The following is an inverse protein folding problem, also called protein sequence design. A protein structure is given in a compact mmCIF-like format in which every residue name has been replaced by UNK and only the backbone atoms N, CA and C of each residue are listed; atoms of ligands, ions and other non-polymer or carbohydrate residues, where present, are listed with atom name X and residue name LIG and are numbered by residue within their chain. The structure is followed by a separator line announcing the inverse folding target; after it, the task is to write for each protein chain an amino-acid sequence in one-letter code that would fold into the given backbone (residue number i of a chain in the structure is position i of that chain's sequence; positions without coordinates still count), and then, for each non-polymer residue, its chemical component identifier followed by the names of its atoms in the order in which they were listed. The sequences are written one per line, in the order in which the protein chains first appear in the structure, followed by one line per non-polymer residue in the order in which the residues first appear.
data_IF_893106903588
#
_entry.id   IF_893106903588
#
_cell.length_a   1.000
_cell.length_b   1.000
_cell.length_c   1.000
_cell.angle_alpha   90.00
_cell.angle_beta   90.00
_cell.angle_gamma   90.00
#
_symmetry.space_group_name_H-M   'P 1'
#
loop_
_entity.id
_entity.type
_entity.pdbx_description
1 polymer ?
#
# COMPACT_ATOMS: atom_id res chain seq x y z
N UNK A 1 -44.25 7.64 6.31
CA UNK A 1 -45.38 6.78 6.33
C UNK A 1 -46.95 7.70 6.48
N UNK A 2 -46.54 8.65 7.38
CA UNK A 2 -48.01 9.89 7.59
C UNK A 2 -48.24 10.42 5.97
N UNK A 3 -47.13 10.78 4.81
CA UNK A 3 -47.86 11.34 3.89
C UNK A 3 -48.23 10.47 3.03
N UNK A 4 -47.76 9.13 3.31
CA UNK A 4 -48.85 8.12 2.36
C UNK A 4 -50.21 7.93 2.80
N UNK A 5 -50.11 7.67 3.58
CA UNK A 5 -51.58 7.85 4.42
C UNK A 5 -52.71 8.69 3.99
N UNK A 6 -52.49 9.83 4.15
CA UNK A 6 -53.38 11.20 3.63
C UNK A 6 -53.68 10.58 2.34
N UNK A 7 -52.79 10.07 1.27
CA UNK A 7 -52.77 10.24 -0.11
C UNK A 7 -54.05 9.08 -0.30
N UNK A 8 -53.99 8.15 0.25
CA UNK A 8 -55.01 6.91 0.53
C UNK A 8 -56.65 7.39 0.71
N UNK A 9 -56.35 8.49 1.67
CA UNK A 9 -58.04 8.68 2.33
C UNK A 9 -58.53 9.52 1.86
N UNK A 10 -57.71 10.48 0.69
CA UNK A 10 -58.34 11.58 -0.40
C UNK A 10 -58.55 10.45 -1.27
N UNK A 11 -58.40 9.52 -2.03
CA UNK A 11 -58.54 8.48 -3.16
C UNK A 11 -60.09 7.85 -2.60
N UNK A 12 -60.45 7.38 -1.42
CA UNK A 12 -61.18 6.62 -0.82
C UNK A 12 -62.57 7.85 -0.84
N UNK A 13 -62.33 8.86 -0.37
CA UNK A 13 -63.19 9.80 -0.17
C UNK A 13 -63.86 10.11 -1.38
N UNK A 14 -63.32 10.58 -2.88
CA UNK A 14 -63.82 10.55 -4.21
C UNK A 14 -64.89 9.62 -4.63
N UNK A 15 -64.02 8.56 -4.56
CA UNK A 15 -64.84 6.82 -4.79
C UNK A 15 -66.14 7.03 -4.16
N UNK A 16 -66.03 7.19 -3.09
CA UNK A 16 -67.44 7.00 -2.14
C UNK A 16 -68.07 8.63 -2.60
N UNK A 17 -67.90 9.39 -2.75
CA UNK A 17 -68.65 10.40 -3.27
C UNK A 17 -69.40 10.38 -4.68
N UNK A 18 -68.50 9.93 -5.76
CA UNK A 18 -68.75 9.32 -6.95
C UNK A 18 -70.19 8.46 -6.83
N UNK A 19 -69.63 7.51 -6.03
CA UNK A 19 -70.54 6.09 -5.40
C UNK A 19 -71.73 6.98 -5.21
N UNK A 20 -72.08 8.07 -3.88
CA UNK A 20 -72.88 7.84 -3.50
C UNK A 20 -74.18 9.24 -3.95
N UNK A 21 -73.38 10.10 -5.48
CA UNK A 21 -73.79 10.70 -6.29
C UNK A 21 -74.57 9.95 -7.48
N UNK A 22 -74.04 8.65 -7.91
CA UNK A 22 -74.64 7.46 -9.14
C UNK A 22 -75.90 6.88 -8.55
N UNK A 23 -75.87 6.62 -7.00
CA UNK A 23 -76.80 5.98 -6.19
C UNK A 23 -78.17 6.93 -6.06
N UNK A 24 -77.66 8.29 -6.01
CA UNK A 24 -78.59 9.40 -5.59
C UNK A 24 -79.23 9.58 -7.15
N UNK A 25 -78.46 9.72 -8.03
CA UNK A 25 -79.24 9.45 -9.33
C UNK A 25 -80.00 8.54 -9.52
N UNK A 26 -79.77 7.36 -9.22
CA UNK A 26 -80.50 5.75 -9.62
C UNK A 26 -81.61 6.60 -8.87
N UNK A 27 -81.85 6.92 -7.51
CA UNK A 27 -83.18 6.88 -6.53
C UNK A 27 -84.25 7.39 -7.14
N UNK A 28 -83.67 8.75 -7.28
CA UNK A 28 -84.21 10.23 -8.08
C UNK A 28 -84.90 9.52 -9.25
N UNK A 29 -84.31 9.35 -10.12
CA UNK A 29 -84.33 8.89 -11.05
C UNK A 29 -85.76 7.30 -11.05
N UNK A 30 -85.92 6.78 -10.11
CA UNK A 30 -86.79 5.76 -9.95
C UNK A 30 -87.83 6.41 -9.28
N UNK A 31 -88.26 7.66 -8.23
CA UNK A 31 -89.36 8.27 -8.09
C UNK A 31 -89.50 9.31 -8.93
N UNK A 32 -89.19 9.98 -9.59
CA UNK A 32 -89.24 11.26 -10.30
C UNK A 32 -90.11 10.66 -11.67
N UNK A 33 -89.90 9.48 -12.80
CA UNK A 33 -90.45 9.15 -13.49
C UNK A 33 -91.32 7.37 -13.44
N UNK A 34 -92.24 7.33 -14.00
CA UNK A 34 -93.20 6.18 -13.90
C UNK A 34 -92.99 5.67 -15.08
N UNK A 35 -92.74 5.97 -16.12
CA UNK A 35 -92.39 4.87 -17.25
C UNK A 35 -90.68 4.23 -17.50
N UNK A 36 -90.56 3.63 -18.03
CA UNK A 36 -89.72 2.72 -18.08
C UNK A 36 -88.99 3.66 -19.10
N UNK A 37 -89.42 4.64 -20.36
CA UNK A 37 -88.68 5.04 -21.69
C UNK A 37 -88.23 6.18 -20.88
N UNK A 38 -88.68 6.63 -20.34
CA UNK A 38 -88.59 8.26 -19.67
C UNK A 38 -87.38 7.94 -19.09
N UNK A 39 -87.31 7.02 -17.90
CA UNK A 39 -86.27 7.08 -17.28
C UNK A 39 -84.66 6.62 -18.28
N UNK A 40 -85.16 6.11 -19.30
CA UNK A 40 -83.98 5.22 -20.47
C UNK A 40 -83.50 6.87 -21.33
N UNK A 41 -84.30 7.52 -20.89
CA UNK A 41 -83.84 8.96 -22.30
C UNK A 41 -83.08 9.54 -21.73
N UNK A 42 -83.73 9.50 -19.98
CA UNK A 42 -82.63 10.41 -19.25
C UNK A 42 -81.50 9.73 -18.91
N UNK A 43 -81.38 8.80 -18.60
CA UNK A 43 -80.27 8.17 -18.72
C UNK A 43 -79.06 8.12 -20.34
N UNK A 44 -79.82 8.12 -21.24
CA UNK A 44 -79.24 8.53 -22.76
C UNK A 44 -78.69 10.15 -23.02
N UNK A 45 -79.33 11.07 -21.83
CA UNK A 45 -78.61 12.53 -21.63
C UNK A 45 -77.35 12.30 -21.23
N UNK A 46 -76.66 11.36 -20.26
CA UNK A 46 -75.25 11.33 -19.54
C UNK A 46 -74.38 10.20 -20.50
N UNK A 47 -75.15 9.85 -21.65
CA UNK A 47 -74.28 8.74 -22.66
C UNK A 47 -72.92 9.89 -23.45
N UNK A 48 -73.24 10.97 -23.43
CA UNK A 48 -72.23 12.01 -24.46
C UNK A 48 -71.69 12.22 -23.26
N UNK A 49 -71.59 12.79 -22.01
CA UNK A 49 -71.06 12.97 -20.53
C UNK A 49 -69.84 12.00 -20.39
N UNK A 50 -70.06 10.62 -20.80
CA UNK A 50 -69.62 9.78 -20.10
C UNK A 50 -68.41 8.75 -21.37
N UNK A 51 -68.61 9.50 -22.68
CA UNK A 51 -67.83 9.55 -23.76
C UNK A 51 -66.99 10.48 -23.55
N UNK A 52 -67.57 11.88 -23.33
CA UNK A 52 -66.47 12.99 -22.79
C UNK A 52 -65.12 12.48 -21.98
N UNK A 53 -65.77 12.36 -20.59
CA UNK A 53 -65.20 11.94 -19.63
C UNK A 53 -64.09 10.98 -19.80
N UNK A 54 -64.65 9.55 -20.95
CA UNK A 54 -64.01 8.34 -20.88
C UNK A 54 -62.84 8.94 -22.00
N UNK A 55 -63.05 9.85 -22.84
CA UNK A 55 -61.68 10.54 -23.85
C UNK A 55 -60.73 11.37 -23.12
N UNK A 56 -61.45 12.16 -22.13
CA UNK A 56 -60.51 12.93 -21.49
C UNK A 56 -59.74 11.96 -20.69
N UNK A 57 -60.14 11.20 -19.39
CA UNK A 57 -59.66 10.14 -18.90
C UNK A 57 -58.45 9.49 -19.87
N UNK A 58 -58.35 8.96 -20.81
CA UNK A 58 -57.51 8.13 -21.88
C UNK A 58 -56.45 9.03 -21.96
N UNK A 59 -56.59 10.73 -22.34
CA UNK A 59 -56.12 12.08 -22.83
C UNK A 59 -55.07 11.94 -21.45
N UNK A 60 -55.35 12.00 -20.13
CA UNK A 60 -55.13 11.88 -18.67
C UNK A 60 -53.81 11.40 -18.55
N UNK A 61 -54.20 9.80 -19.05
CA UNK A 61 -53.36 8.26 -18.69
C UNK A 61 -52.25 8.46 -19.78
N UNK A 62 -53.07 8.74 -21.08
CA UNK A 62 -51.23 9.27 -21.92
C UNK A 62 -50.52 10.38 -21.67
N UNK A 63 -51.03 11.43 -20.92
CA UNK A 63 -50.23 12.68 -20.50
C UNK A 63 -49.01 11.67 -19.29
N UNK A 64 -49.70 11.66 -18.61
CA UNK A 64 -49.22 10.27 -17.24
C UNK A 64 -47.80 9.64 -18.16
N UNK A 65 -48.01 8.95 -19.13
CA UNK A 65 -47.16 8.12 -19.75
C UNK A 65 -45.92 8.95 -20.50
N UNK A 66 -46.42 9.96 -21.02
CA UNK A 66 -45.54 10.88 -21.23
C UNK A 66 -44.59 11.64 -19.70
N UNK A 67 -45.03 11.80 -19.21
CA UNK A 67 -43.89 12.07 -17.97
C UNK A 67 -43.38 10.91 -17.52
N UNK A 68 -44.21 9.64 -17.05
CA UNK A 68 -43.21 8.38 -17.14
C UNK A 68 -41.91 8.30 -17.76
N UNK A 69 -42.47 8.96 -19.29
CA UNK A 69 -41.16 7.98 -20.29
C UNK A 69 -39.93 9.26 -19.89
N UNK A 70 -40.51 10.43 -19.51
CA UNK A 70 -38.96 11.72 -19.14
C UNK A 70 -38.61 10.97 -17.96
N UNK A 71 -39.51 10.47 -17.05
CA UNK A 71 -38.70 10.52 -15.41
C UNK A 71 -37.31 8.70 -16.25
N UNK A 72 -38.05 8.19 -16.81
CA UNK A 72 -37.04 7.22 -17.44
C UNK A 72 -35.88 7.07 -18.08
N UNK A 73 -35.74 8.35 -18.67
CA UNK A 73 -35.21 9.02 -19.43
C UNK A 73 -34.27 9.78 -19.07
N UNK A 74 -34.13 10.14 -17.69
CA UNK A 74 -33.30 10.95 -16.45
C UNK A 74 -32.70 10.21 -15.58
N UNK A 75 -33.65 9.30 -15.22
CA UNK A 75 -33.12 7.67 -14.90
C UNK A 75 -32.23 7.33 -15.39
N UNK A 76 -32.04 7.33 -16.46
CA UNK A 76 -30.79 5.98 -17.33
C UNK A 76 -29.84 7.69 -18.02
N UNK A 77 -29.77 8.16 -17.94
CA UNK A 77 -28.80 9.74 -17.68
C UNK A 77 -28.12 9.59 -16.36
N UNK A 78 -28.96 9.49 -15.40
CA UNK A 78 -27.95 9.72 -13.97
C UNK A 78 -27.27 7.95 -13.72
N UNK A 79 -27.90 7.15 -14.08
CA UNK A 79 -27.45 5.41 -14.08
C UNK A 79 -25.86 5.49 -15.22
N UNK A 80 -26.29 6.49 -16.43
CA UNK A 80 -24.71 6.42 -17.15
C UNK A 80 -23.57 6.78 -16.58
N UNK A 81 -24.15 8.57 -15.92
CA UNK A 81 -23.31 9.02 -15.12
C UNK A 81 -22.59 8.47 -13.77
N UNK A 82 -23.47 7.50 -13.33
CA UNK A 82 -22.76 6.37 -12.20
C UNK A 82 -21.85 5.73 -12.12
N UNK A 83 -22.54 4.57 -13.60
CA UNK A 83 -21.19 4.01 -14.03
C UNK A 83 -20.14 4.62 -14.43
N UNK A 84 -20.15 5.77 -15.20
CA UNK A 84 -18.79 6.74 -15.45
C UNK A 84 -17.55 6.97 -14.36
N UNK A 85 -18.76 7.63 -13.19
CA UNK A 85 -17.75 8.09 -12.35
C UNK A 85 -17.26 6.81 -11.41
N UNK A 86 -18.31 5.38 -11.43
CA UNK A 86 -18.12 4.55 -10.85
C UNK A 86 -16.08 3.46 -11.20
N UNK A 87 -16.22 3.92 -12.47
CA UNK A 87 -15.11 3.55 -13.76
C UNK A 87 -14.28 4.43 -13.15
N UNK A 88 -14.37 5.76 -12.97
CA UNK A 88 -12.66 6.57 -12.79
C UNK A 88 -12.56 6.45 -11.57
N UNK A 89 -13.57 5.85 -10.52
CA UNK A 89 -13.25 5.68 -8.85
C UNK A 89 -12.09 4.45 -9.45
N UNK A 90 -13.05 3.77 -9.83
CA UNK A 90 -12.32 2.03 -9.64
C UNK A 90 -10.86 2.23 -10.60
N UNK A 91 -10.67 3.12 -11.85
CA UNK A 91 -8.82 3.55 -11.83
C UNK A 91 -8.48 4.26 -11.40
N UNK A 92 -8.59 5.31 -10.36
CA UNK A 92 -7.82 6.02 -9.61
C UNK A 92 -7.56 5.33 -8.43
N UNK A 93 -8.10 4.51 -7.67
CA UNK A 93 -8.26 2.83 -6.79
C UNK A 93 -6.98 1.80 -7.19
N UNK A 94 -6.73 1.89 -8.74
CA UNK A 94 -6.06 0.68 -9.23
C UNK A 94 -4.63 1.54 -9.34
N UNK A 95 -4.51 2.96 -9.43
CA UNK A 95 -3.87 3.66 -9.61
C UNK A 95 -2.97 3.97 -7.94
N UNK A 96 -3.54 4.43 -7.45
CA UNK A 96 -3.20 4.44 -5.42
C UNK A 96 -3.10 3.00 -4.91
N UNK A 97 -2.97 1.62 -5.56
CA UNK A 97 -2.86 0.92 -5.20
C UNK A 97 -1.45 0.84 -5.82
N UNK A 98 -0.89 1.08 -7.05
CA UNK A 98 0.46 0.66 -7.65
C UNK A 98 1.48 1.75 -6.81
N UNK A 99 1.05 3.08 -6.76
CA UNK A 99 1.41 3.80 -5.66
C UNK A 99 2.29 3.63 -4.83
N UNK A 100 1.23 2.58 -4.12
CA UNK A 100 1.42 2.27 -2.27
C UNK A 100 2.24 1.14 -2.71
N UNK A 101 2.48 0.47 -3.60
CA UNK A 101 3.40 -1.12 -4.08
C UNK A 101 4.29 -0.31 -4.23
N UNK A 102 4.70 0.72 -4.66
CA UNK A 102 5.97 1.54 -4.96
C UNK A 102 6.68 1.97 -4.04
N UNK A 103 5.84 2.52 -3.03
CA UNK A 103 6.11 3.46 -2.03
C UNK A 103 6.47 1.96 -0.55
N UNK A 104 5.98 1.26 -0.71
CA UNK A 104 6.37 0.19 0.30
C UNK A 104 7.78 -0.44 -0.28
N UNK A 105 8.01 -0.63 -1.41
CA UNK A 105 9.59 -1.29 -1.73
C UNK A 105 10.52 -0.03 -1.51
N UNK A 106 9.93 1.52 -1.33
CA UNK A 106 11.01 2.53 -1.07
C UNK A 106 11.64 2.48 0.06
N UNK A 107 10.48 2.27 1.03
CA UNK A 107 10.31 1.92 2.49
C UNK A 107 11.64 1.13 2.96
N UNK A 108 10.69 -0.35 2.12
CA UNK A 108 11.79 -1.88 2.59
C UNK A 108 13.05 -1.02 2.42
N UNK A 109 13.99 -0.35 1.08
CA UNK A 109 14.99 0.00 0.62
C UNK A 109 15.66 0.95 1.61
N UNK A 110 14.81 1.77 2.03
CA UNK A 110 15.65 3.07 3.43
C UNK A 110 16.14 2.27 4.41
N UNK A 111 15.11 1.28 5.01
CA UNK A 111 14.97 0.36 6.56
C UNK A 111 16.39 -0.65 6.32
N UNK A 112 16.77 -1.03 4.98
CA UNK A 112 17.55 -1.81 4.85
C UNK A 112 18.94 -1.27 4.85
N UNK A 113 18.74 -0.11 4.08
CA UNK A 113 19.75 0.90 4.07
C UNK A 113 20.71 1.57 4.90
N UNK A 114 19.46 2.04 5.56
CA UNK A 114 19.68 2.65 7.27
C UNK A 114 20.27 1.46 8.31
N UNK A 115 19.66 0.31 7.98
CA UNK A 115 20.51 -1.04 8.70
C UNK A 115 22.30 -0.89 8.44
N UNK A 116 22.51 -1.00 6.96
CA UNK A 116 23.59 -1.25 6.61
C UNK A 116 25.01 -0.39 6.79
N UNK A 117 24.14 1.10 7.10
CA UNK A 117 24.64 2.41 6.89
C UNK A 117 25.35 2.19 8.94
N UNK A 118 23.81 1.30 9.13
CA UNK A 118 24.08 1.35 11.01
C UNK A 118 25.84 0.44 11.38
N UNK A 119 25.22 -1.14 10.85
CA UNK A 119 26.29 -2.15 10.66
C UNK A 119 27.67 -1.71 10.38
N UNK A 120 27.76 -0.88 9.34
CA UNK A 120 29.39 -0.29 8.96
C UNK A 120 29.67 0.94 9.76
N UNK A 121 28.69 1.63 10.42
CA UNK A 121 29.38 2.52 11.44
C UNK A 121 29.94 1.86 12.78
N UNK A 122 29.25 0.44 12.84
CA UNK A 122 29.44 -0.16 14.42
C UNK A 122 31.00 -0.59 13.89
N UNK A 123 30.97 -1.43 12.72
CA UNK A 123 32.19 -1.71 12.44
C UNK A 123 33.49 -0.85 12.70
N UNK A 124 33.07 0.64 11.67
CA UNK A 124 34.30 1.40 11.88
C UNK A 124 34.60 1.84 13.60
N UNK A 125 33.63 2.09 14.22
CA UNK A 125 33.49 2.03 15.47
C UNK A 125 34.32 1.31 16.06
N UNK A 126 34.35 -0.01 15.73
CA UNK A 126 35.37 -1.12 16.62
C UNK A 126 36.56 -1.15 16.60
N UNK A 127 36.96 -1.09 15.15
CA UNK A 127 38.76 0.08 14.48
C UNK A 127 38.69 0.88 15.13
N UNK A 128 37.71 1.70 15.56
CA UNK A 128 38.42 3.36 15.86
C UNK A 128 38.44 3.56 17.26
N UNK A 129 37.81 2.99 17.85
CA UNK A 129 37.92 2.22 19.24
C UNK A 129 39.37 1.37 19.74
N UNK A 130 39.72 0.54 18.68
CA UNK A 130 40.95 -0.24 19.06
C UNK A 130 42.26 0.43 19.92
N UNK A 131 42.66 -0.03 20.72
CA UNK A 131 43.95 0.23 21.46
C UNK A 131 45.02 -0.64 21.15
N UNK A 132 46.30 -0.39 21.02
CA UNK A 132 46.54 -1.54 21.11
C UNK A 132 49.05 -0.93 21.49
N UNK A 133 49.05 -1.29 22.23
CA UNK A 133 50.34 -1.36 22.34
C UNK A 133 51.70 -2.20 21.85
N UNK A 134 52.53 -2.02 21.23
CA UNK A 134 53.43 -3.14 20.68
C UNK A 134 54.30 -3.84 21.85
N UNK A 135 54.63 -2.77 22.45
CA UNK A 135 55.78 -3.03 24.01
C UNK A 135 55.10 -2.93 25.28
N UNK A 136 54.27 -4.43 25.85
CA UNK A 136 54.24 -3.75 27.65
C UNK A 136 54.71 -3.12 28.27
N UNK A 137 54.22 -2.55 29.35
CA UNK A 137 55.11 -1.95 30.53
C UNK A 137 55.62 -3.50 31.07
N UNK A 138 57.03 -3.71 31.20
CA UNK A 138 57.52 -4.94 31.70
C UNK A 138 57.41 -4.58 33.72
N UNK A 139 57.04 -5.79 34.13
CA UNK A 139 57.11 -5.74 35.75
C UNK A 139 58.32 -5.22 36.16
N UNK A 140 58.17 -4.03 36.83
CA UNK A 140 59.41 -3.31 37.75
C UNK A 140 60.68 -2.90 37.46
N UNK A 141 60.93 -2.08 36.58
CA UNK A 141 62.47 -1.63 36.90
C UNK A 141 63.19 -1.25 35.67
N UNK A 142 62.36 -1.48 34.34
CA UNK A 142 63.63 -0.96 33.06
C UNK A 142 62.50 0.44 32.31
N UNK A 143 62.57 1.27 32.81
CA UNK A 143 61.84 2.64 31.59
C UNK A 143 62.34 2.49 30.25
N UNK A 144 61.89 1.49 29.05
CA UNK A 144 62.19 1.51 27.78
C UNK A 144 60.92 3.21 27.49
N UNK A 145 61.13 3.89 26.60
CA UNK A 145 60.54 4.77 25.73
C UNK A 145 59.54 4.43 25.97
N UNK A 146 58.19 5.85 26.65
CA UNK A 146 56.88 5.24 26.41
C UNK A 146 56.40 5.14 25.25
N UNK A 147 56.20 3.93 24.26
CA UNK A 147 56.23 3.67 22.92
C UNK A 147 54.62 4.15 22.71
N UNK A 148 54.04 5.16 22.37
CA UNK A 148 52.52 5.42 21.77
C UNK A 148 51.74 4.28 21.76
N UNK A 149 50.76 4.66 22.48
CA UNK A 149 49.61 3.59 21.81
C UNK A 149 49.12 3.72 21.14
N UNK A 150 49.11 2.91 20.18
CA UNK A 150 48.74 3.02 18.53
C UNK A 150 46.97 3.14 18.96
N UNK A 151 46.49 3.43 17.63
CA UNK A 151 44.62 3.26 17.79
C UNK A 151 44.65 3.17 16.62
N UNK A 152 42.92 2.92 16.54
CA UNK A 152 42.31 3.04 15.30
C UNK A 152 42.78 1.98 14.20
N UNK A 153 43.47 2.38 13.24
CA UNK A 153 43.55 1.56 11.92
C UNK A 153 44.97 0.98 12.12
N UNK A 154 45.85 2.09 12.39
CA UNK A 154 47.25 1.74 12.88
C UNK A 154 47.48 0.82 13.80
N UNK A 155 46.61 1.16 15.15
CA UNK A 155 46.34 -0.65 15.76
C UNK A 155 46.42 -1.34 15.61
N UNK A 156 45.14 -1.92 14.40
CA UNK A 156 44.44 -3.29 14.70
C UNK A 156 45.87 -3.82 13.25
N UNK A 157 46.46 -2.90 12.41
CA UNK A 157 47.41 -3.48 11.58
C UNK A 157 48.18 -3.73 12.26
N UNK A 158 48.86 -3.49 13.31
CA UNK A 158 50.02 -3.45 14.21
C UNK A 158 49.69 -4.81 14.94
N UNK A 159 48.65 -5.09 15.54
CA UNK A 159 48.48 -6.22 16.26
C UNK A 159 48.30 -7.16 15.86
N UNK A 160 47.82 -7.17 13.89
CA UNK A 160 47.68 -8.27 12.88
C UNK A 160 49.09 -8.91 13.21
N UNK A 161 49.90 -8.11 12.92
CA UNK A 161 50.90 -8.46 12.66
C UNK A 161 52.18 -9.86 13.49
N UNK A 162 51.24 -9.79 14.96
CA UNK A 162 51.27 -11.17 16.10
C UNK A 162 50.91 -12.41 15.01
N UNK A 163 49.79 -12.45 13.93
CA UNK A 163 49.22 -13.13 13.25
C UNK A 163 50.03 -13.70 12.07
N UNK A 164 50.82 -12.95 11.79
CA UNK A 164 51.23 -12.87 10.31
C UNK A 164 51.92 -15.24 10.08
N UNK A 165 52.27 -15.63 10.98
CA UNK A 165 52.71 -16.58 10.70
C UNK A 165 51.67 -17.57 10.57
N UNK A 166 50.19 -17.46 11.33
CA UNK A 166 49.29 -18.12 11.08
C UNK A 166 47.82 -17.18 10.91
N UNK A 167 47.65 -16.66 10.20
CA UNK A 167 46.47 -15.62 10.20
C UNK A 167 44.96 -15.83 10.31
N UNK A 168 44.71 -17.52 10.50
CA UNK A 168 43.29 -18.42 10.57
C UNK A 168 43.41 -17.96 12.55
N UNK A 169 44.55 -17.84 13.14
CA UNK A 169 45.10 -17.73 14.61
C UNK A 169 44.01 -16.30 14.88
N UNK A 170 43.56 -15.49 14.20
CA UNK A 170 43.14 -13.79 14.18
C UNK A 170 41.37 -14.58 14.16
N UNK A 171 40.76 -15.36 13.92
CA UNK A 171 39.28 -16.08 13.48
C UNK A 171 38.94 -16.15 15.32
N UNK A 172 40.26 -16.74 15.68
CA UNK A 172 39.58 -17.21 17.60
C UNK A 172 40.23 -15.78 18.21
N UNK A 173 40.82 -14.49 17.65
CA UNK A 173 41.02 -13.74 18.45
C UNK A 173 39.30 -13.15 18.87
N UNK A 174 39.45 -11.94 20.55
CA UNK A 174 38.39 -11.59 20.51
C UNK A 174 38.03 -9.79 20.31
N UNK A 175 38.94 -9.30 19.32
CA UNK A 175 38.87 -8.68 18.48
C UNK A 175 38.20 -8.99 16.90
N UNK A 176 39.12 -9.36 16.64
CA UNK A 176 39.06 -9.56 15.29
C UNK A 176 37.91 -11.02 14.65
N UNK A 177 37.63 -11.75 15.84
CA UNK A 177 36.62 -12.16 15.42
C UNK A 177 35.22 -11.95 15.45
N UNK A 178 34.97 -10.61 16.24
CA UNK A 178 34.06 -9.92 16.47
C UNK A 178 33.78 -9.15 15.08
N UNK A 179 34.84 -8.15 14.81
CA UNK A 179 34.96 -7.99 13.75
C UNK A 179 34.54 -8.43 12.70
N UNK A 180 35.21 -9.50 12.10
CA UNK A 180 34.81 -10.46 11.25
C UNK A 180 33.29 -10.49 10.93
N UNK A 181 33.08 -11.05 12.40
CA UNK A 181 31.37 -11.28 12.51
C UNK A 181 30.17 -10.42 11.65
N UNK A 182 30.55 -9.18 12.33
CA UNK A 182 30.33 -7.63 11.63
C UNK A 182 30.09 -7.57 9.97
N UNK A 183 31.46 -7.97 9.62
CA UNK A 183 31.66 -7.42 8.60
C UNK A 183 30.38 -8.76 7.50
N UNK A 184 31.15 -9.99 8.33
CA UNK A 184 30.36 -11.14 7.19
C UNK A 184 28.88 -10.99 7.20
N UNK A 185 28.47 -10.69 8.75
CA UNK A 185 27.12 -10.62 8.54
C UNK A 185 26.36 -8.95 8.24
N UNK A 186 27.16 -8.26 7.67
CA UNK A 186 26.30 -7.11 6.64
C UNK A 186 26.07 -7.31 5.38
N UNK A 187 27.45 -8.16 4.83
CA UNK A 187 27.40 -8.98 3.41
C UNK A 187 26.37 -10.01 3.32
N UNK A 188 26.02 -10.61 4.29
CA UNK A 188 24.97 -11.89 4.57
C UNK A 188 23.64 -10.89 4.11
N UNK A 189 23.40 -9.95 5.34
CA UNK A 189 21.91 -9.21 5.23
C UNK A 189 21.81 -8.49 4.32
N UNK A 190 22.55 -8.09 3.20
CA UNK A 190 22.57 -7.46 2.24
C UNK A 190 22.58 -8.41 1.01
N UNK A 191 23.08 -9.56 1.43
CA UNK A 191 22.89 -10.60 0.00
C UNK A 191 21.47 -11.30 0.60
N UNK A 192 21.15 -11.31 2.01
CA UNK A 192 19.63 -12.13 1.82
C UNK A 192 18.51 -11.12 1.89
N UNK A 193 18.98 -9.87 2.15
CA UNK A 193 17.57 -8.80 1.87
C UNK A 193 16.89 -9.03 0.69
N UNK A 194 15.60 -8.80 0.77
CA UNK A 194 14.32 -9.17 -0.23
C UNK A 194 14.23 -7.32 -1.09
N UNK A 195 15.47 -7.21 -1.71
CA UNK A 195 15.35 -6.34 -2.51
C UNK A 195 16.35 -6.63 -4.12
N UNK A 196 16.52 -6.05 -4.93
CA UNK A 196 16.92 -6.05 -6.48
C UNK A 196 18.70 -6.09 -6.48
N UNK A 197 18.83 -6.81 -7.38
CA UNK A 197 20.39 -6.83 -7.57
C UNK A 197 21.19 -5.80 -7.79
N UNK A 198 20.47 -4.39 -7.99
CA UNK A 198 21.43 -3.15 -8.05
C UNK A 198 21.47 -2.79 -6.63
N UNK A 199 20.36 -2.64 -5.93
CA UNK A 199 20.33 -2.22 -4.79
C UNK A 199 21.03 -2.54 -3.91
N UNK A 200 21.45 -4.22 -4.00
CA UNK A 200 22.04 -4.59 -2.91
C UNK A 200 24.00 -4.82 -3.75
N UNK A 201 24.50 -4.69 -5.20
CA UNK A 201 25.47 -3.88 -5.22
C UNK A 201 25.68 -2.78 -4.81
N UNK A 202 24.96 -1.61 -4.85
CA UNK A 202 25.03 -0.25 -3.86
C UNK A 202 25.62 -0.79 -2.38
N UNK A 203 24.90 -1.43 -2.15
CA UNK A 203 24.82 -1.13 -0.50
C UNK A 203 26.08 -2.02 -0.31
N UNK A 204 26.65 -3.05 -1.23
CA UNK A 204 28.12 -3.69 -0.91
C UNK A 204 29.21 -2.93 -0.98
N UNK A 205 29.19 -2.14 -1.88
CA UNK A 205 29.82 -0.86 -2.56
C UNK A 205 30.17 -0.05 -1.26
N UNK A 206 28.90 0.68 -1.06
CA UNK A 206 28.96 1.41 0.21
C UNK A 206 30.17 0.96 0.84
N UNK A 207 29.97 -0.68 1.35
CA UNK A 207 30.84 -1.41 2.52
C UNK A 207 32.07 -1.44 2.04
N UNK A 208 32.67 -1.65 0.51
CA UNK A 208 33.72 -1.85 0.13
C UNK A 208 34.47 -0.61 0.33
N UNK A 209 33.62 0.75 0.24
CA UNK A 209 33.98 1.99 0.20
C UNK A 209 34.67 2.16 1.44
N UNK A 210 33.55 1.96 2.47
CA UNK A 210 33.71 1.74 3.81
C UNK A 210 34.78 0.63 4.41
N UNK A 211 35.75 0.12 3.73
CA UNK A 211 36.48 -0.81 4.39
C UNK A 211 37.95 -0.29 3.99
N UNK A 212 38.86 -0.49 4.24
CA UNK A 212 40.34 0.33 4.37
C UNK A 212 41.14 -1.01 3.21
N UNK A 213 41.92 -0.62 2.91
CA UNK A 213 42.90 -1.29 1.98
C UNK A 213 43.80 -2.62 3.07
N UNK A 214 44.01 -1.84 4.21
CA UNK A 214 44.49 -2.91 5.56
C UNK A 214 43.50 -3.62 5.73
N UNK A 215 42.04 -3.73 6.08
CA UNK A 215 41.14 -4.35 6.32
C UNK A 215 40.93 -5.66 5.61
N UNK A 216 40.86 -4.93 4.35
CA UNK A 216 40.49 -5.73 2.91
C UNK A 216 41.56 -7.24 2.87
N UNK A 217 43.38 -6.80 3.37
CA UNK A 217 43.88 -7.72 2.80
C UNK A 217 44.14 -8.84 4.60
N UNK A 218 43.66 -7.93 5.62
CA UNK A 218 43.27 -8.58 7.07
C UNK A 218 42.40 -9.81 6.44
N UNK A 219 40.99 -9.59 6.02
CA UNK A 219 40.09 -10.15 5.43
C UNK A 219 40.11 -11.65 4.81
N UNK A 220 40.71 -11.18 4.00
CA UNK A 220 41.40 -12.27 3.14
C UNK A 220 42.02 -13.35 3.36
N UNK A 221 43.55 -12.83 4.10
CA UNK A 221 44.55 -13.44 4.67
C UNK A 221 44.04 -14.66 5.57
N UNK A 222 43.19 -14.03 6.50
CA UNK A 222 42.12 -14.90 7.66
C UNK A 222 41.24 -16.18 6.93
N UNK A 223 40.69 -15.59 5.91
CA UNK A 223 39.49 -16.28 4.93
C UNK A 223 40.11 -17.11 4.15
N UNK A 224 41.47 -17.09 3.68
CA UNK A 224 42.02 -17.95 2.94
C UNK A 224 41.28 -19.18 2.27
N UNK A 225 41.38 -20.51 3.05
CA UNK A 225 40.30 -21.51 3.45
C UNK A 225 39.09 -21.33 3.59
N UNK A 226 37.85 -20.35 3.59
CA UNK A 226 37.04 -20.56 4.30
C UNK A 226 36.09 -20.24 2.59
N UNK A 227 35.30 -21.26 2.13
CA UNK A 227 34.66 -21.14 0.95
C UNK A 227 33.61 -20.35 0.40
N UNK A 228 32.73 -20.20 1.38
CA UNK A 228 31.46 -19.53 1.88
C UNK A 228 31.64 -18.02 1.97
N UNK A 229 32.53 -17.57 2.83
CA UNK A 229 32.97 -16.10 2.67
C UNK A 229 33.66 -15.37 1.87
N UNK A 230 34.74 -16.51 0.75
CA UNK A 230 35.16 -16.01 -0.05
C UNK A 230 34.39 -16.08 -1.40
N UNK A 231 32.99 -17.00 -1.46
CA UNK A 231 32.05 -16.69 -2.26
C UNK A 231 31.33 -15.23 -2.15
N UNK A 232 30.89 -15.11 -1.44
CA UNK A 232 29.97 -13.97 -0.72
C UNK A 232 30.73 -12.71 -1.43
N UNK A 233 32.34 -12.58 -1.10
CA UNK A 233 33.55 -11.44 -0.97
C UNK A 233 33.21 -11.23 -2.64
N UNK A 234 33.17 -12.84 -3.32
CA UNK A 234 33.43 -12.39 -4.87
C UNK A 234 32.50 -11.48 -5.39
N UNK A 235 31.35 -12.17 -5.13
CA UNK A 235 29.25 -12.27 -5.11
C UNK A 235 29.61 -10.65 -5.66
N UNK A 236 30.24 -9.47 -4.40
CA UNK A 236 30.22 -8.23 -4.54
C UNK A 236 31.29 -7.31 -5.28
N UNK A 237 31.99 -8.20 -5.79
CA UNK A 237 33.20 -7.47 -5.94
C UNK A 237 34.61 -7.53 -5.69
N UNK A 238 34.67 -7.63 -4.20
CA UNK A 238 35.89 -8.00 -3.33
C UNK A 238 37.23 -8.10 -4.25
N UNK A 239 37.00 -9.35 -4.35
CA UNK A 239 37.95 -9.98 -5.08
C UNK A 239 39.31 -9.01 -6.20
N UNK A 240 38.07 -8.01 -7.30
CA UNK A 240 38.59 -7.11 -7.70
C UNK A 240 39.50 -6.43 -7.34
N UNK A 241 39.34 -5.73 -6.00
CA UNK A 241 39.41 -4.57 -5.42
C UNK A 241 40.62 -5.53 -4.53
N UNK A 242 40.67 -6.17 -4.30
CA UNK A 242 41.59 -7.12 -3.15
C UNK A 242 42.98 -7.41 -4.28
N UNK A 243 42.72 -7.84 -5.26
CA UNK A 243 43.93 -8.28 -6.64
C UNK A 243 44.21 -6.60 -6.77
N UNK A 244 43.99 -5.65 -6.85
CA UNK A 244 44.39 -4.36 -7.39
C UNK A 244 45.47 -3.56 -6.04
N UNK A 245 45.63 -4.68 -4.88
CA UNK A 245 46.37 -3.96 -4.03
C UNK A 245 47.34 -4.94 -3.52
N UNK A 246 47.76 -6.01 -4.54
CA UNK A 246 48.51 -7.12 -4.44
C UNK A 246 49.50 -6.70 -5.84
#
# INVERSE_FOLDING_TARGET
MQTERKSYLGLIIIIFTVFSIWLLLGVVSYFVFDNWTDRGTFGDMFGSVNVLFSGLAFALVLYTIHLQKQDLDIQREVQKIQIKDLKLQAEATAKSAEQLESQQQLLNFQVIQGTVLNLINIKNRYIKDFRWAPYGKFPAGFNLEETPDLHGEEAVLGYFELFNANPEGALTDTFFSKYFRMFFYTLNFINESNINQKQKQILADILSIETSDPELRIIYKCHANKQGELLVLKQFGFDKLYNSLT
#
